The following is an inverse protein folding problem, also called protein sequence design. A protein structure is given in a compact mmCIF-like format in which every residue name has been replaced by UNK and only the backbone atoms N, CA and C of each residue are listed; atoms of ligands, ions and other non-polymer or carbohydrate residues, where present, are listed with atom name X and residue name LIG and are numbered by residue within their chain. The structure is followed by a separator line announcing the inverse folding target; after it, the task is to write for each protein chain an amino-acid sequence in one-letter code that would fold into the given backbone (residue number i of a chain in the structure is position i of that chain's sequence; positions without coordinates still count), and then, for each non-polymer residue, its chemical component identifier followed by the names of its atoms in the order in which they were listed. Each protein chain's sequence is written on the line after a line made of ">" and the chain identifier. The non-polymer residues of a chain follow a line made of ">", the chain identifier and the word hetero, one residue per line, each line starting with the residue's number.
data_IF_772876325786
#
_entry.id   IF_772876325786
#
_cell.length_a   1.000
_cell.length_b   1.000
_cell.length_c   1.000
_cell.angle_alpha   90.00
_cell.angle_beta   90.00
_cell.angle_gamma   90.00
#
_symmetry.space_group_name_H-M   'P 1'
#
loop_
_entity.id
_entity.type
_entity.pdbx_description
1 polymer ?
#
# COMPACT_ATOMS: atom_id res chain seq x y z
N UNK A 1 -11.07 -19.47 14.06
CA UNK A 1 -10.10 -18.48 14.26
C UNK A 1 -11.05 -17.13 14.75
N UNK A 2 -10.78 -16.69 16.14
CA UNK A 2 -12.31 -15.66 16.30
C UNK A 2 -11.91 -14.49 14.98
N UNK A 3 -13.25 -14.33 14.88
CA UNK A 3 -13.36 -12.95 13.63
C UNK A 3 -13.23 -11.97 14.45
N UNK A 4 -12.40 -11.09 14.57
CA UNK A 4 -12.27 -9.51 14.90
C UNK A 4 -13.06 -8.63 14.36
N UNK A 5 -14.35 -8.60 15.25
CA UNK A 5 -15.45 -7.97 14.39
C UNK A 5 -15.27 -6.31 14.82
N UNK A 6 -14.57 -5.93 15.03
CA UNK A 6 -14.10 -4.60 15.04
C UNK A 6 -13.55 -4.17 13.32
N UNK A 7 -13.22 -4.97 12.76
CA UNK A 7 -12.91 -5.16 11.65
C UNK A 7 -13.70 -5.54 10.43
N UNK A 8 -14.97 -5.40 10.75
CA UNK A 8 -16.40 -5.66 9.86
C UNK A 8 -17.07 -4.06 10.49
N UNK A 9 -18.11 -3.34 9.22
CA UNK A 9 -19.07 -2.20 9.54
C UNK A 9 -20.19 -2.94 8.11
N UNK A 10 -20.97 -2.34 8.89
CA UNK A 10 -22.09 -3.07 7.85
C UNK A 10 -22.73 -2.06 7.50
N UNK A 11 -22.74 -2.26 5.92
CA UNK A 11 -23.19 -1.15 4.92
C UNK A 11 -24.57 -1.58 5.06
N UNK A 12 -25.28 -0.11 4.28
CA UNK A 12 -26.52 0.21 4.98
C UNK A 12 -27.62 -0.24 3.68
N UNK A 13 -26.60 0.38 2.41
CA UNK A 13 -27.62 -0.84 1.41
C UNK A 13 -27.53 -2.24 1.25
N UNK A 14 -26.45 -2.51 1.67
CA UNK A 14 -26.47 -4.31 1.49
C UNK A 14 -27.17 -4.88 3.01
N UNK A 15 -27.54 -4.05 3.81
CA UNK A 15 -28.42 -4.69 4.86
C UNK A 15 -30.12 -4.47 4.27
N UNK A 16 -30.22 -3.40 3.70
CA UNK A 16 -31.58 -2.98 3.06
C UNK A 16 -31.64 -3.92 2.37
N UNK A 17 -31.16 -4.31 1.38
CA UNK A 17 -31.23 -5.38 0.00
C UNK A 17 -31.21 -7.13 0.82
N UNK A 18 -30.91 -6.94 1.69
CA UNK A 18 -30.61 -8.15 2.70
C UNK A 18 -32.12 -8.39 3.19
N UNK A 19 -32.71 -7.26 3.79
CA UNK A 19 -34.12 -7.34 3.67
C UNK A 19 -34.56 -6.92 5.44
N UNK A 20 -33.46 -5.96 5.66
CA UNK A 20 -33.58 -5.08 7.24
C UNK A 20 -34.52 -3.97 6.72
N UNK A 21 -35.24 -3.56 7.61
CA UNK A 21 -36.17 -2.53 7.65
C UNK A 21 -35.88 -1.32 8.85
N UNK A 22 -35.43 0.04 8.22
CA UNK A 22 -35.13 0.85 8.80
C UNK A 22 -36.15 2.00 9.62
N UNK A 23 -35.57 1.76 10.74
CA UNK A 23 -36.65 2.51 11.62
C UNK A 23 -35.77 3.34 12.70
N UNK A 24 -35.94 4.54 12.31
CA UNK A 24 -35.16 5.36 12.92
C UNK A 24 -33.67 5.30 12.57
N UNK A 25 -32.76 5.13 13.92
CA UNK A 25 -31.23 4.84 13.65
C UNK A 25 -31.42 2.96 13.53
N UNK A 26 -32.40 2.34 13.66
CA UNK A 26 -32.33 1.39 13.98
C UNK A 26 -32.46 0.27 12.28
N UNK A 27 -31.76 -0.85 12.12
CA UNK A 27 -32.04 -1.75 10.83
C UNK A 27 -32.37 -3.03 11.89
N UNK A 28 -33.79 -3.36 11.52
CA UNK A 28 -34.48 -4.44 11.85
C UNK A 28 -34.55 -5.62 11.12
N UNK A 29 -34.32 -7.11 11.32
CA UNK A 29 -34.63 -8.01 10.64
C UNK A 29 -35.04 -8.99 11.57
N UNK A 30 -36.27 -9.77 10.75
CA UNK A 30 -37.20 -10.60 11.62
C UNK A 30 -36.71 -12.22 10.87
N UNK A 31 -36.46 -13.21 11.18
CA UNK A 31 -36.55 -14.69 10.59
C UNK A 31 -37.62 -15.67 11.49
N UNK A 32 -38.04 -16.39 10.80
CA UNK A 32 -38.79 -17.30 11.66
C UNK A 32 -38.03 -18.74 11.45
N UNK A 33 -37.39 -19.39 12.57
CA UNK A 33 -36.84 -20.78 12.64
C UNK A 33 -37.77 -21.84 13.29
N UNK A 34 -37.51 -23.08 12.49
CA UNK A 34 -37.74 -24.11 13.17
C UNK A 34 -39.58 -24.80 13.06
N UNK A 35 -40.14 -24.04 11.87
CA UNK A 35 -41.42 -24.39 11.04
C UNK A 35 -42.05 -23.61 11.79
N UNK A 36 -41.41 -21.87 12.28
CA UNK A 36 -42.27 -20.87 12.66
C UNK A 36 -42.48 -20.67 14.43
N UNK A 37 -41.92 -21.72 14.76
CA UNK A 37 -42.12 -21.88 16.61
C UNK A 37 -41.11 -21.21 17.28
N UNK A 38 -40.26 -20.32 16.55
CA UNK A 38 -39.37 -19.30 17.25
C UNK A 38 -39.23 -18.27 15.51
N UNK A 39 -38.80 -16.73 16.51
CA UNK A 39 -38.11 -15.99 15.84
C UNK A 39 -36.58 -15.82 16.25
N UNK A 40 -35.92 -15.55 15.31
CA UNK A 40 -35.00 -14.62 15.62
C UNK A 40 -34.94 -12.97 15.06
N UNK A 41 -34.86 -12.08 16.53
CA UNK A 41 -35.25 -10.47 15.56
C UNK A 41 -33.70 -10.12 15.82
N UNK A 42 -33.39 -9.47 15.02
CA UNK A 42 -32.25 -8.99 14.51
C UNK A 42 -31.52 -7.49 14.87
N UNK A 43 -31.02 -6.40 15.10
CA UNK A 43 -31.44 -5.10 15.45
C UNK A 43 -29.90 -4.72 15.36
N UNK A 44 -29.72 -3.35 14.06
CA UNK A 44 -28.03 -3.16 14.00
C UNK A 44 -28.66 -1.57 14.25
N UNK A 45 -27.35 -0.98 15.23
CA UNK A 45 -27.52 0.45 15.26
C UNK A 45 -26.12 1.29 15.18
N UNK A 46 -25.53 0.42 16.07
CA UNK A 46 -23.56 0.57 15.96
C UNK A 46 -23.20 -0.51 16.05
N UNK A 47 -23.87 -1.28 16.95
CA UNK A 47 -23.89 -3.13 17.48
C UNK A 47 -24.76 -3.71 17.04
N UNK A 48 -24.01 -4.90 16.41
CA UNK A 48 -25.50 -6.01 16.40
C UNK A 48 -25.65 -6.53 17.52
N UNK A 49 -26.98 -6.59 17.74
CA UNK A 49 -27.89 -7.20 18.39
C UNK A 49 -28.68 -8.27 17.91
N UNK A 50 -29.01 -9.41 18.58
CA UNK A 50 -29.87 -10.46 18.18
C UNK A 50 -30.52 -11.01 19.39
N UNK A 51 -31.47 -11.48 19.27
CA UNK A 51 -32.16 -12.12 20.30
C UNK A 51 -33.29 -13.59 19.42
N UNK A 52 -33.67 -13.82 20.46
CA UNK A 52 -34.56 -15.40 20.21
C UNK A 52 -35.77 -15.48 20.78
N UNK A 53 -37.14 -15.02 19.94
CA UNK A 53 -38.50 -15.22 20.61
C UNK A 53 -39.32 -16.33 20.61
N UNK A 54 -39.79 -16.86 21.68
CA UNK A 54 -40.77 -18.19 21.38
C UNK A 54 -41.84 -17.27 20.43
N UNK A 55 -42.11 -17.73 19.45
CA UNK A 55 -43.74 -17.69 18.77
C UNK A 55 -45.00 -17.23 19.16
N UNK A 56 -45.24 -18.33 20.32
CA UNK A 56 -46.58 -18.27 20.95
C UNK A 56 -46.48 -17.83 21.94
N UNK A 57 -45.60 -17.12 22.92
CA UNK A 57 -45.53 -16.48 23.96
C UNK A 57 -45.23 -15.46 23.69
N UNK A 58 -44.44 -15.06 22.80
CA UNK A 58 -43.48 -13.55 22.51
C UNK A 58 -42.66 -13.75 23.56
N UNK A 59 -42.20 -14.61 24.26
CA UNK A 59 -41.19 -14.35 25.58
C UNK A 59 -40.10 -14.45 24.97
N UNK A 60 -39.16 -13.91 25.34
CA UNK A 60 -37.04 -14.02 24.64
C UNK A 60 -36.93 -15.78 25.41
N UNK A 61 -35.96 -16.12 24.50
CA UNK A 61 -35.76 -17.64 24.90
C UNK A 61 -33.90 -17.99 25.11
N UNK A 62 -33.94 -17.27 26.19
CA UNK A 62 -32.50 -17.14 26.75
C UNK A 62 -31.81 -18.57 26.67
N UNK A 63 -32.36 -19.72 26.66
CA UNK A 63 -31.57 -21.06 26.98
C UNK A 63 -30.24 -21.30 25.88
N UNK A 64 -30.51 -20.43 24.80
CA UNK A 64 -29.34 -20.45 23.89
C UNK A 64 -28.05 -20.10 23.98
N UNK A 65 -27.88 -18.52 25.74
CA UNK A 65 -26.87 -18.26 26.00
C UNK A 65 -26.68 -19.16 27.47
N UNK A 66 -27.30 -19.92 27.96
CA UNK A 66 -26.76 -20.91 29.06
C UNK A 66 -25.57 -22.06 28.36
N UNK A 67 -24.52 -22.04 29.26
CA UNK A 67 -23.49 -22.85 29.29
C UNK A 67 -23.79 -23.97 30.07
N UNK A 68 -23.99 -24.78 29.32
CA UNK A 68 -24.12 -26.54 29.73
C UNK A 68 -25.48 -27.11 29.54
N UNK A 69 -26.43 -26.38 29.69
CA UNK A 69 -27.49 -27.18 29.17
C UNK A 69 -27.39 -27.94 27.66
N UNK A 70 -27.44 -29.01 27.32
CA UNK A 70 -27.36 -29.54 26.17
C UNK A 70 -28.75 -30.32 25.40
N UNK A 71 -29.86 -30.07 25.66
CA UNK A 71 -31.15 -30.74 25.31
C UNK A 71 -30.79 -30.60 23.74
N UNK A 72 -31.16 -31.62 22.77
CA UNK A 72 -30.74 -31.79 21.57
C UNK A 72 -32.19 -30.60 20.68
N UNK A 73 -33.01 -30.02 21.41
CA UNK A 73 -34.09 -29.10 20.88
C UNK A 73 -33.12 -27.57 21.04
N UNK A 74 -32.68 -27.62 22.26
CA UNK A 74 -31.95 -26.53 22.52
C UNK A 74 -30.84 -25.80 21.49
N UNK A 75 -30.05 -26.88 20.89
CA UNK A 75 -28.81 -27.03 20.18
C UNK A 75 -29.45 -27.02 18.79
N UNK A 76 -31.00 -27.46 18.24
CA UNK A 76 -31.32 -27.40 17.29
C UNK A 76 -31.82 -25.01 17.24
N UNK A 77 -32.21 -24.75 18.08
CA UNK A 77 -32.37 -23.67 18.16
C UNK A 77 -30.92 -22.66 17.92
N UNK A 78 -29.92 -23.04 18.62
CA UNK A 78 -28.76 -22.73 18.47
C UNK A 78 -28.28 -22.52 17.50
N UNK A 79 -28.20 -23.19 16.72
CA UNK A 79 -27.80 -23.81 15.48
C UNK A 79 -28.35 -22.39 14.48
N UNK A 80 -29.32 -23.10 14.40
CA UNK A 80 -30.58 -21.76 13.51
C UNK A 80 -29.93 -20.81 13.90
N UNK A 81 -30.11 -20.08 14.97
CA UNK A 81 -29.49 -18.90 15.91
C UNK A 81 -28.10 -18.49 15.06
N UNK A 82 -27.09 -19.24 14.94
CA UNK A 82 -25.63 -19.01 14.71
C UNK A 82 -25.82 -18.94 13.30
N UNK A 83 -26.41 -19.92 12.11
CA UNK A 83 -26.23 -19.74 11.12
C UNK A 83 -27.03 -18.42 10.60
N UNK A 84 -28.08 -17.90 10.86
CA UNK A 84 -28.67 -16.91 10.71
C UNK A 84 -27.61 -15.74 10.91
N UNK A 85 -26.87 -15.81 12.17
CA UNK A 85 -26.04 -14.27 12.60
C UNK A 85 -24.43 -14.49 11.29
N UNK A 86 -24.06 -16.00 10.87
CA UNK A 86 -23.15 -16.00 10.51
C UNK A 86 -23.19 -15.28 8.39
N UNK A 87 -24.70 -15.77 7.93
CA UNK A 87 -25.37 -15.34 7.20
C UNK A 87 -25.57 -14.09 6.78
N UNK A 88 -26.02 -13.33 8.01
CA UNK A 88 -25.98 -11.74 8.06
C UNK A 88 -24.45 -11.03 7.70
N UNK A 89 -23.77 -11.55 8.76
CA UNK A 89 -22.58 -10.97 8.67
C UNK A 89 -21.82 -11.40 7.11
N UNK A 90 -21.88 -12.49 6.82
CA UNK A 90 -21.13 -12.15 4.77
C UNK A 90 -21.75 -11.92 4.30
N UNK A 91 -23.18 -11.39 3.98
CA UNK A 91 -24.03 -10.37 3.26
C UNK A 91 -24.09 -8.99 3.44
N UNK A 92 -23.98 -8.76 4.67
CA UNK A 92 -24.13 -7.58 4.91
C UNK A 92 -23.07 -6.39 5.70
N UNK A 93 -21.94 -7.15 6.29
CA UNK A 93 -20.81 -6.50 6.39
C UNK A 93 -19.62 -6.19 5.50
N UNK A 94 -18.66 -5.76 6.11
CA UNK A 94 -17.88 -5.12 4.67
C UNK A 94 -16.44 -5.68 5.57
N UNK A 95 -15.37 -6.28 5.20
CA UNK A 95 -14.21 -5.85 5.85
C UNK A 95 -13.47 -4.86 5.80
N UNK A 96 -13.28 -4.34 7.19
CA UNK A 96 -12.43 -2.99 7.21
C UNK A 96 -10.98 -3.61 7.12
N UNK A 97 -9.87 -3.07 6.55
CA UNK A 97 -8.54 -3.53 7.01
C UNK A 97 -8.33 -3.17 7.70
N UNK A 98 -8.82 -2.07 8.45
CA UNK A 98 -7.69 -1.58 9.53
C UNK A 98 -8.84 -1.12 10.85
N UNK A 99 -8.16 -0.87 12.02
CA UNK A 99 -9.47 -0.63 12.96
C UNK A 99 -9.45 0.77 13.54
N UNK A 100 -8.57 1.50 13.42
CA UNK A 100 -8.15 2.86 13.73
C UNK A 100 -9.09 3.71 13.14
N UNK A 101 -9.45 5.14 13.38
CA UNK A 101 -10.20 5.96 12.46
C UNK A 101 -9.10 6.60 11.89
N UNK A 102 -7.79 6.58 12.12
CA UNK A 102 -6.88 7.93 11.51
C UNK A 102 -6.12 6.97 9.99
N UNK A 103 -6.41 5.35 10.66
CA UNK A 103 -5.67 4.33 9.19
C UNK A 103 -7.17 4.03 8.33
N UNK A 104 -8.14 4.39 8.81
CA UNK A 104 -9.70 4.24 8.01
C UNK A 104 -9.26 5.10 6.70
N UNK A 105 -9.10 6.74 7.54
CA UNK A 105 -9.35 7.43 6.14
C UNK A 105 -7.88 7.66 5.63
N UNK A 106 -6.70 7.03 6.18
CA UNK A 106 -5.52 7.07 5.50
C UNK A 106 -5.56 6.13 4.15
N UNK A 107 -6.07 5.29 4.85
CA UNK A 107 -6.42 3.96 3.30
C UNK A 107 -7.53 4.66 1.94
N UNK A 108 -8.21 5.09 2.26
CA UNK A 108 -9.33 6.36 1.84
C UNK A 108 -8.70 7.12 1.01
N UNK A 109 -7.52 7.99 1.75
CA UNK A 109 -6.43 8.78 0.80
C UNK A 109 -5.50 8.23 -0.30
N UNK A 110 -5.11 7.28 0.21
CA UNK A 110 -4.15 6.69 -0.42
C UNK A 110 -4.98 5.77 -1.72
N UNK A 111 -5.91 5.48 -1.69
CA UNK A 111 -6.85 4.89 -2.82
C UNK A 111 -7.12 5.16 -3.90
N UNK A 112 -7.53 6.58 -3.06
CA UNK A 112 -8.17 8.14 -3.90
C UNK A 112 -6.79 8.56 -4.53
N UNK A 113 -6.23 8.55 -4.43
CA UNK A 113 -4.15 9.20 -4.45
C UNK A 113 -3.70 8.33 -5.65
N UNK A 114 -3.42 7.41 -5.30
CA UNK A 114 -2.81 6.63 -5.86
C UNK A 114 -3.44 5.11 -6.36
N UNK A 115 -4.71 4.79 -6.47
CA UNK A 115 -5.39 3.50 -7.25
C UNK A 115 -4.94 2.77 -6.15
N UNK A 116 -4.48 2.37 -5.23
CA UNK A 116 -3.72 1.38 -4.57
C UNK A 116 -4.80 1.03 -3.29
N UNK A 117 -5.29 -0.48 -3.76
CA UNK A 117 -5.69 -1.32 -2.10
C UNK A 117 -4.33 -1.36 -1.35
N UNK A 118 -4.82 -2.05 0.09
CA UNK A 118 -3.85 -2.84 1.09
C UNK A 118 -3.79 -4.13 0.41
N UNK A 119 -2.85 -4.76 0.55
CA UNK A 119 -2.44 -5.91 0.43
C UNK A 119 -1.95 -6.96 1.34
N UNK A 120 -2.01 -8.38 2.09
CA UNK A 120 -2.01 -8.76 3.14
C UNK A 120 -1.03 -10.02 2.52
N UNK A 121 0.08 -9.44 2.62
CA UNK A 121 1.08 -10.52 1.83
C UNK A 121 1.80 -11.59 3.22
N UNK A 122 1.17 -11.90 4.81
CA UNK A 122 1.32 -12.38 5.75
C UNK A 122 0.41 -13.19 5.84
N UNK A 123 0.40 -14.67 5.89
CA UNK A 123 -0.13 -15.54 6.18
C UNK A 123 -0.49 -15.54 8.13
N UNK A 124 -0.19 -14.37 9.02
CA UNK A 124 -0.22 -14.31 10.34
C UNK A 124 -0.32 -13.37 10.79
N UNK A 125 -1.16 -12.25 11.33
CA UNK A 125 -1.00 -11.06 12.19
C UNK A 125 -1.94 -10.26 11.16
N UNK A 126 -2.45 -8.70 11.39
CA UNK A 126 -3.21 -7.98 11.09
C UNK A 126 -1.90 -6.95 10.73
N UNK A 127 -1.72 -7.15 9.31
CA UNK A 127 -0.43 -6.03 8.87
C UNK A 127 -0.56 -6.06 7.32
N UNK A 128 -1.38 -4.97 6.76
CA UNK A 128 -1.38 -4.35 5.50
C UNK A 128 -0.32 -3.63 4.39
N UNK A 129 -0.14 -4.14 3.25
CA UNK A 129 1.14 -3.27 2.47
C UNK A 129 -0.08 -2.57 1.38
N UNK A 130 0.79 -1.44 1.22
CA UNK A 130 0.55 -0.57 -0.27
C UNK A 130 1.63 -1.15 -0.91
N UNK A 131 1.43 -1.01 -2.36
CA UNK A 131 2.93 -1.56 -3.21
C UNK A 131 2.38 -0.69 -4.66
N UNK A 132 3.48 -0.14 -5.23
CA UNK A 132 3.34 0.22 -6.55
C UNK A 132 4.29 -0.30 -7.40
N UNK A 133 4.35 -1.06 -8.38
CA UNK A 133 5.17 -2.19 -9.24
C UNK A 133 5.67 -2.92 -8.51
N UNK A 134 5.23 -3.74 -7.47
CA UNK A 134 5.60 -4.67 -6.54
C UNK A 134 6.53 -4.68 -5.48
N UNK A 135 6.57 -3.00 -5.53
CA UNK A 135 7.35 -2.23 -4.77
C UNK A 135 6.49 -1.33 -3.35
N UNK A 136 6.96 -1.86 -2.14
CA UNK A 136 6.44 -1.38 -1.03
C UNK A 136 6.39 -0.12 -0.91
N UNK A 137 5.67 0.68 -0.20
CA UNK A 137 5.78 2.16 -0.04
C UNK A 137 4.90 2.38 1.08
N UNK A 138 3.76 1.96 1.97
CA UNK A 138 3.14 1.90 2.62
C UNK A 138 3.50 0.50 3.79
N UNK A 139 3.40 0.04 5.27
CA UNK A 139 2.85 -0.73 5.39
C UNK A 139 1.99 -0.34 6.97
N UNK A 140 0.90 -0.74 6.70
CA UNK A 140 0.46 -0.51 8.46
C UNK A 140 0.35 -1.94 8.90
N UNK A 141 0.59 -1.59 10.11
CA UNK A 141 0.83 -3.09 11.42
C UNK A 141 0.23 -2.53 12.46
N UNK A 142 -0.92 -3.56 12.81
CA UNK A 142 -1.75 -3.54 14.33
C UNK A 142 -0.42 -3.86 15.60
N UNK A 143 -0.63 -3.55 16.40
CA UNK A 143 0.36 -3.62 17.49
C UNK A 143 0.38 -2.81 18.68
N UNK A 144 1.17 -2.86 19.45
CA UNK A 144 0.80 -1.99 20.96
C UNK A 144 1.75 -0.78 21.53
N UNK A 145 1.50 0.24 22.11
CA UNK A 145 2.36 1.40 22.40
C UNK A 145 3.62 0.71 22.79
N UNK A 146 3.63 -0.26 23.49
CA UNK A 146 4.89 -0.60 24.22
C UNK A 146 6.28 -0.82 23.82
N UNK A 147 5.91 -1.13 21.84
CA UNK A 147 6.77 -1.40 21.24
C UNK A 147 7.31 0.12 20.81
N UNK A 148 7.66 0.91 21.14
CA UNK A 148 7.58 2.49 20.50
C UNK A 148 7.66 3.30 21.89
N UNK A 149 7.12 3.56 22.75
CA UNK A 149 7.27 4.08 24.17
C UNK A 149 6.71 2.93 25.61
N UNK A 150 6.79 4.00 26.91
CA UNK A 150 6.33 3.27 28.17
C UNK A 150 4.88 3.69 28.65
N UNK A 151 4.01 2.85 27.05
CA UNK A 151 2.59 3.03 27.40
C UNK A 151 2.02 2.01 26.75
N UNK A 152 0.98 1.56 27.10
CA UNK A 152 0.29 0.36 27.24
C UNK A 152 -1.05 0.55 26.23
N UNK A 153 -1.61 -0.45 25.45
CA UNK A 153 -2.71 -0.15 24.36
C UNK A 153 -1.97 -0.76 23.31
N UNK A 154 -3.36 -0.99 22.67
CA UNK A 154 -3.34 -1.44 20.64
C UNK A 154 -3.26 0.23 20.34
N UNK A 155 -2.36 0.25 19.36
CA UNK A 155 -2.04 1.33 18.24
C UNK A 155 -1.88 0.65 16.88
N UNK A 156 -1.93 1.21 15.64
CA UNK A 156 -1.60 1.06 14.00
C UNK A 156 -0.33 1.98 14.08
N UNK A 157 0.29 1.06 13.74
CA UNK A 157 1.17 2.17 12.75
C UNK A 157 1.72 1.98 11.54
N UNK A 158 2.13 3.08 10.94
CA UNK A 158 2.33 3.60 9.65
C UNK A 158 4.11 3.54 9.32
N UNK A 159 4.45 2.24 8.39
CA UNK A 159 5.59 2.17 8.26
C UNK A 159 6.01 2.96 6.81
N UNK A 160 6.59 3.72 6.72
CA UNK A 160 6.58 4.70 5.36
C UNK A 160 8.27 4.18 4.70
N UNK A 161 8.80 4.49 3.99
CA UNK A 161 10.26 4.34 3.27
C UNK A 161 10.78 5.76 3.00
N UNK A 162 10.95 6.61 4.13
CA UNK A 162 11.73 7.62 4.02
C UNK A 162 12.78 7.48 5.43
N UNK A 163 13.94 7.88 5.14
CA UNK A 163 15.24 7.90 6.22
C UNK A 163 14.68 8.83 7.62
N UNK A 164 15.08 8.35 8.60
CA UNK A 164 14.75 8.32 9.70
C UNK A 164 15.33 10.20 10.23
N UNK A 165 16.81 10.43 9.59
CA UNK A 165 17.17 11.94 9.67
C UNK A 165 16.33 13.22 9.28
N UNK A 166 15.50 12.92 8.32
CA UNK A 166 14.53 14.13 7.15
C UNK A 166 13.58 14.68 8.26
N UNK A 167 13.02 13.69 9.40
CA UNK A 167 12.12 14.30 9.52
C UNK A 167 11.93 13.81 11.55
N UNK A 168 11.77 14.84 12.02
CA UNK A 168 11.84 15.27 13.53
C UNK A 168 10.38 14.93 13.98
N UNK A 169 9.72 14.31 14.75
CA UNK A 169 8.59 14.68 15.09
C UNK A 169 8.11 13.76 16.03
N UNK A 170 6.93 13.95 17.67
CA UNK A 170 7.31 12.77 18.86
C UNK A 170 6.52 11.57 18.36
N UNK A 171 5.11 11.45 17.20
CA UNK A 171 4.71 10.72 16.97
C UNK A 171 5.51 9.62 15.72
N UNK A 172 6.86 10.28 15.53
CA UNK A 172 7.99 9.14 14.21
C UNK A 172 8.86 8.66 15.38
N UNK A 173 9.35 7.36 14.54
CA UNK A 173 10.34 6.53 15.39
C UNK A 173 10.61 5.75 14.29
N UNK A 174 11.80 5.23 14.90
CA UNK A 174 12.38 4.36 13.99
C UNK A 174 12.19 2.83 13.45
N UNK A 175 11.81 2.43 12.22
CA UNK A 175 11.20 1.75 11.91
C UNK A 175 11.04 0.62 12.54
N UNK A 176 9.52 0.12 12.78
CA UNK A 176 9.39 -1.15 13.61
C UNK A 176 9.31 -2.24 12.03
N UNK A 177 9.85 -3.40 12.42
CA UNK A 177 10.07 -4.53 11.21
C UNK A 177 10.68 -4.35 10.36
N UNK A 178 11.20 -2.79 10.13
CA UNK A 178 11.40 -2.93 8.71
C UNK A 178 12.55 -2.42 8.72
N UNK A 179 13.57 -1.46 7.50
CA UNK A 179 15.07 -1.14 7.61
C UNK A 179 15.10 0.24 8.30
N UNK A 180 15.56 0.49 9.58
CA UNK A 180 15.61 1.54 10.63
C UNK A 180 16.69 2.83 9.53
N UNK A 181 17.41 2.65 8.74
CA UNK A 181 18.04 3.47 8.03
C UNK A 181 17.20 4.11 6.63
N UNK A 182 16.03 3.36 6.51
CA UNK A 182 15.33 4.28 4.99
C UNK A 182 13.97 3.84 5.37
N UNK A 183 13.66 3.78 6.29
CA UNK A 183 12.16 3.17 7.05
C UNK A 183 11.72 4.37 8.45
N UNK A 184 10.74 4.57 8.66
CA UNK A 184 10.38 5.08 9.93
C UNK A 184 8.89 4.59 9.83
N UNK A 185 8.49 4.55 11.38
CA UNK A 185 6.95 4.17 12.08
C UNK A 185 6.53 5.67 12.36
N UNK A 186 5.33 6.00 11.63
CA UNK A 186 4.36 6.40 12.44
C UNK A 186 3.39 5.81 13.03
N UNK A 187 2.95 6.64 14.29
CA UNK A 187 2.01 5.75 15.27
C UNK A 187 0.58 6.88 14.72
N UNK A 188 -0.58 5.82 14.02
CA UNK A 188 -1.59 6.89 13.62
C UNK A 188 -2.56 6.92 15.39
N UNK A 189 -2.35 8.08 15.73
CA UNK A 189 -2.73 8.34 17.11
C UNK A 189 -3.52 9.81 17.22
N UNK A 190 -3.65 10.18 16.25
CA UNK A 190 -4.30 11.86 15.60
C UNK A 190 -3.01 12.83 16.08
N UNK A 191 -1.74 12.75 16.66
CA UNK A 191 -0.75 13.26 16.90
C UNK A 191 -0.14 13.71 15.24
N UNK A 192 -0.10 13.15 14.79
CA UNK A 192 0.78 14.24 13.28
C UNK A 192 -1.02 13.93 12.05
N UNK A 193 -1.07 15.10 11.69
CA UNK A 193 -2.61 15.35 10.79
C UNK A 193 -2.66 14.26 9.42
N UNK A 194 -3.80 13.78 9.02
CA UNK A 194 -3.69 12.76 8.09
C UNK A 194 -2.68 13.78 6.59
N UNK A 195 -3.01 15.24 6.64
CA UNK A 195 -2.26 15.80 5.80
C UNK A 195 -0.54 15.41 5.30
N UNK A 196 0.39 16.18 7.01
CA UNK A 196 1.44 15.88 6.89
C UNK A 196 1.42 14.00 6.90
N UNK A 197 1.20 13.32 7.28
CA UNK A 197 0.92 11.54 6.78
C UNK A 197 1.32 11.58 5.56
N UNK A 198 0.58 11.95 4.71
CA UNK A 198 0.42 11.86 3.10
C UNK A 198 1.37 12.76 2.61
N UNK A 199 1.90 13.74 2.57
CA UNK A 199 3.03 14.69 2.52
C UNK A 199 4.70 13.21 2.56
N UNK A 200 4.58 12.52 3.75
CA UNK A 200 5.66 11.44 3.54
C UNK A 200 5.08 10.45 2.96
N UNK A 201 3.76 9.92 2.27
CA UNK A 201 3.28 8.84 1.88
C UNK A 201 3.70 8.90 0.33
N UNK A 202 3.85 10.54 0.43
CA UNK A 202 3.72 10.79 -1.33
C UNK A 202 5.78 10.67 -1.23
N UNK A 203 6.43 11.07 -0.63
CA UNK A 203 7.84 10.68 -0.64
C UNK A 203 8.05 9.25 -0.88
N UNK A 204 7.58 8.51 0.05
CA UNK A 204 7.83 7.25 -0.01
C UNK A 204 7.11 6.10 -1.21
N UNK A 205 6.17 6.45 -2.08
CA UNK A 205 5.38 6.62 -3.11
C UNK A 205 6.71 6.75 -4.35
N UNK A 206 7.02 8.30 -4.52
CA UNK A 206 8.18 8.34 -5.58
C UNK A 206 9.19 8.05 -5.49
N UNK A 207 9.77 6.74 -4.60
CA UNK A 207 10.64 6.30 -4.42
C UNK A 207 10.29 4.64 -5.15
N UNK A 208 9.13 4.30 -5.19
CA UNK A 208 8.89 3.21 -5.79
C UNK A 208 8.61 2.87 -7.75
N UNK A 209 8.32 5.00 -7.98
CA UNK A 209 7.75 4.83 -9.42
C UNK A 209 9.16 5.22 -10.44
N UNK A 210 9.04 4.33 -11.49
CA UNK A 210 9.69 3.76 -11.87
C UNK A 210 9.76 4.29 -13.50
N UNK A 211 10.65 5.28 -13.72
CA UNK A 211 10.75 6.16 -15.08
C UNK A 211 10.86 4.76 -16.55
N UNK A 212 10.27 4.80 -17.20
CA UNK A 212 10.85 3.96 -18.33
C UNK A 212 11.94 4.47 -18.98
N UNK A 213 13.04 5.83 -18.81
CA UNK A 213 13.80 6.17 -19.38
C UNK A 213 14.84 5.52 -19.19
N UNK A 214 16.75 4.87 -19.14
CA UNK A 214 17.06 4.44 -18.77
C UNK A 214 18.77 5.35 -18.40
N UNK A 215 19.59 4.96 -18.09
CA UNK A 215 20.93 5.05 -17.38
C UNK A 215 21.80 3.99 -17.62
N UNK A 216 22.69 3.95 -18.40
CA UNK A 216 23.74 3.26 -18.51
C UNK A 216 25.14 3.53 -18.26
N UNK A 217 25.96 2.93 -17.70
CA UNK A 217 27.43 3.44 -17.53
C UNK A 217 28.07 3.04 -18.76
N UNK A 218 29.20 3.97 -19.03
CA UNK A 218 30.45 4.21 -19.75
C UNK A 218 31.41 4.84 -19.06
N UNK A 219 32.56 3.77 -19.40
CA UNK A 219 34.22 4.37 -19.09
C UNK A 219 34.80 4.65 -20.61
N UNK A 220 35.71 6.00 -20.09
CA UNK A 220 36.20 6.87 -20.92
C UNK A 220 37.69 5.70 -21.11
N UNK A 221 38.07 4.57 -20.16
CA UNK A 221 38.87 3.57 -20.35
C UNK A 221 38.79 2.70 -21.46
N UNK A 222 37.36 2.51 -21.97
CA UNK A 222 37.27 0.78 -22.23
C UNK A 222 36.85 1.40 -24.01
N UNK A 223 35.90 2.65 -23.92
CA UNK A 223 35.39 3.10 -24.95
C UNK A 223 34.87 4.55 -25.30
N UNK A 224 35.64 5.37 -26.08
CA UNK A 224 35.71 6.45 -26.04
C UNK A 224 34.50 7.07 -26.73
N UNK A 225 33.77 7.58 -25.81
CA UNK A 225 32.13 8.12 -26.64
C UNK A 225 32.59 9.48 -27.09
N UNK A 226 33.44 9.99 -26.40
CA UNK A 226 33.78 11.63 -27.39
C UNK A 226 34.03 11.57 -28.46
N UNK A 227 35.04 10.37 -29.23
CA UNK A 227 35.14 10.31 -29.99
C UNK A 227 34.78 9.20 -31.24
N UNK A 228 33.73 8.64 -30.92
CA UNK A 228 32.69 8.32 -31.22
C UNK A 228 31.64 9.22 -31.97
N UNK A 229 31.15 9.70 -30.84
CA UNK A 229 30.59 10.54 -31.36
C UNK A 229 30.16 12.05 -31.88
N UNK A 230 31.86 12.60 -32.43
CA UNK A 230 32.18 13.21 -33.42
C UNK A 230 32.56 12.54 -34.70
N UNK A 231 32.09 11.13 -34.85
CA UNK A 231 32.09 10.74 -36.02
C UNK A 231 30.84 10.39 -36.82
N UNK A 232 30.56 10.12 -35.76
CA UNK A 232 28.59 9.51 -36.10
C UNK A 232 27.51 10.16 -35.04
N UNK A 233 26.51 10.49 -35.20
CA UNK A 233 25.32 10.82 -33.59
C UNK A 233 25.04 8.98 -33.49
N UNK A 234 25.43 7.75 -34.16
CA UNK A 234 25.23 6.89 -33.85
C UNK A 234 26.32 5.42 -33.51
N UNK A 235 26.07 5.46 -32.40
CA UNK A 235 27.08 3.89 -31.89
C UNK A 235 26.87 2.64 -31.56
N UNK A 236 27.24 1.72 -31.57
CA UNK A 236 26.85 0.21 -31.56
C UNK A 236 27.23 0.33 -30.12
N UNK A 237 26.16 -0.35 -29.34
CA UNK A 237 26.50 -0.94 -27.82
C UNK A 237 26.19 -2.46 -27.36
N UNK A 238 26.30 -2.74 -26.39
CA UNK A 238 26.16 -4.38 -26.02
C UNK A 238 25.08 -3.96 -25.48
N UNK A 239 23.96 -5.16 -25.06
CA UNK A 239 22.61 -4.77 -25.05
C UNK A 239 22.77 -5.51 -23.22
N UNK A 240 21.79 -4.97 -22.73
CA UNK A 240 21.56 -4.60 -21.16
C UNK A 240 20.38 -4.50 -20.65
N UNK A 241 19.74 -5.14 -19.98
CA UNK A 241 18.66 -5.97 -19.64
C UNK A 241 17.71 -6.10 -20.95
N UNK A 242 16.12 -5.24 -20.40
CA UNK A 242 15.04 -5.28 -21.32
C UNK A 242 15.29 -3.67 -21.74
N UNK A 243 16.13 -3.18 -22.65
CA UNK A 243 16.29 -2.04 -23.53
C UNK A 243 16.02 -2.37 -24.82
N UNK A 244 14.64 -1.85 -24.82
CA UNK A 244 13.64 -2.11 -25.88
C UNK A 244 14.19 -0.81 -27.22
N UNK A 245 13.90 -1.21 -28.31
CA UNK A 245 13.70 -0.07 -29.36
C UNK A 245 12.65 1.09 -28.91
N UNK A 246 12.71 1.86 -29.61
CA UNK A 246 12.50 3.98 -29.10
C UNK A 246 12.46 4.12 -27.79
N UNK A 247 13.08 3.21 -27.06
CA UNK A 247 13.63 3.72 -25.24
C UNK A 247 14.81 4.33 -25.25
N UNK A 248 14.29 5.54 -24.55
CA UNK A 248 15.45 6.87 -24.19
C UNK A 248 16.29 5.98 -23.03
N UNK A 249 17.64 6.32 -23.52
CA UNK A 249 18.85 6.30 -22.71
C UNK A 249 20.39 7.24 -22.49
N UNK A 250 19.93 7.54 -21.15
CA UNK A 250 20.97 8.47 -20.49
C UNK A 250 22.07 7.89 -20.39
N UNK A 251 23.32 8.06 -20.99
CA UNK A 251 25.09 7.44 -20.22
C UNK A 251 25.68 8.30 -19.96
N UNK A 252 25.76 7.56 -18.23
CA UNK A 252 26.77 7.99 -17.75
C UNK A 252 28.40 7.72 -17.73
N UNK A 253 28.87 8.80 -18.10
CA UNK A 253 30.58 8.66 -18.18
C UNK A 253 31.34 8.95 -17.09
N UNK A 254 32.27 7.28 -16.75
CA UNK A 254 33.00 7.92 -15.82
C UNK A 254 33.95 8.66 -15.60
N UNK A 255 34.93 8.29 -14.88
CA UNK A 255 35.95 9.04 -14.49
C UNK A 255 36.95 9.30 -15.80
N UNK A 256 37.64 10.70 -15.85
CA UNK A 256 37.28 11.75 -14.95
C UNK A 256 35.93 12.80 -14.74
N UNK A 257 35.03 12.43 -16.22
CA UNK A 257 33.69 13.13 -15.96
C UNK A 257 32.95 12.99 -14.93
N UNK A 258 32.86 11.71 -14.37
CA UNK A 258 31.79 11.19 -13.60
C UNK A 258 30.66 11.72 -13.72
N UNK A 259 29.96 11.52 -15.10
CA UNK A 259 28.54 13.05 -15.16
C UNK A 259 27.41 11.91 -16.18
N UNK A 260 26.34 12.15 -16.37
CA UNK A 260 25.26 11.88 -17.48
C UNK A 260 26.14 12.74 -18.66
N UNK A 261 26.87 12.65 -19.53
CA UNK A 261 27.28 13.51 -20.42
C UNK A 261 25.96 13.17 -22.08
N UNK A 262 25.36 12.13 -22.35
CA UNK A 262 24.40 11.91 -23.16
C UNK A 262 23.15 11.25 -22.74
N UNK A 263 22.48 12.10 -23.99
CA UNK A 263 21.09 11.13 -24.18
C UNK A 263 21.01 10.63 -25.42
N UNK A 264 20.24 9.47 -25.75
CA UNK A 264 20.31 8.53 -27.07
C UNK A 264 18.70 8.16 -27.00
N UNK A 265 18.34 7.87 -28.17
CA UNK A 265 17.30 7.02 -28.78
C UNK A 265 18.15 5.01 -28.83
N UNK A 266 17.41 4.26 -28.71
CA UNK A 266 17.65 3.14 -28.98
C UNK A 266 16.75 2.79 -30.58
N UNK A 267 17.70 2.98 -31.14
CA UNK A 267 17.04 2.87 -32.88
C UNK A 267 16.90 1.29 -32.98
N UNK A 268 17.62 0.45 -32.99
CA UNK A 268 17.57 -1.16 -33.07
C UNK A 268 18.23 -1.64 -31.65
N UNK A 269 17.61 -3.04 -31.38
CA UNK A 269 17.69 -3.76 -30.38
C UNK A 269 17.50 -4.99 -30.47
N UNK A 270 18.80 -5.53 -30.33
CA UNK A 270 18.30 -7.37 -30.62
C UNK A 270 19.04 -8.04 -29.09
N UNK A 271 19.09 -8.86 -29.24
CA UNK A 271 19.67 -10.32 -27.60
C UNK A 271 21.01 -9.80 -27.27
N UNK A 272 21.81 -9.15 -28.22
CA UNK A 272 23.32 -8.66 -27.99
C UNK A 272 24.12 -7.50 -28.05
N UNK A 273 23.20 -6.88 -29.20
CA UNK A 273 23.28 -5.19 -29.46
C UNK A 273 22.34 -4.48 -29.48
N UNK A 274 22.88 -3.46 -29.46
CA UNK A 274 21.40 -2.29 -29.88
C UNK A 274 21.91 -1.32 -30.68
N UNK A 275 21.77 -0.53 -31.50
CA UNK A 275 22.20 0.52 -31.97
C UNK A 275 21.40 2.17 -31.36
N UNK A 276 22.62 2.71 -30.62
CA UNK A 276 22.15 4.06 -29.95
C UNK A 276 22.11 5.35 -31.01
N UNK A 277 21.32 6.21 -31.13
CA UNK A 277 21.45 7.57 -31.73
C UNK A 277 21.33 8.50 -30.31
N UNK A 278 22.75 9.46 -30.72
CA UNK A 278 22.61 10.59 -29.71
C UNK A 278 21.01 11.91 -30.12
N UNK A 279 20.79 11.77 -29.10
CA UNK A 279 19.67 12.97 -29.20
C UNK A 279 20.54 14.46 -28.65
N UNK A 280 21.15 14.15 -27.33
CA UNK A 280 21.44 15.58 -26.59
C UNK A 280 22.88 14.90 -26.14
N UNK A 281 23.86 16.15 -26.59
CA UNK A 281 25.18 16.11 -25.49
C UNK A 281 25.15 16.95 -24.61
N UNK A 282 25.50 16.99 -23.28
CA UNK A 282 25.59 17.57 -21.76
C UNK A 282 27.09 17.79 -21.49
N UNK A 283 26.90 19.20 -21.06
CA UNK A 283 28.26 19.75 -20.13
C UNK A 283 28.81 18.82 -19.38
N UNK A 284 29.72 17.95 -18.37
CA UNK A 284 29.69 16.95 -18.10
C UNK A 284 29.92 17.78 -16.04
N UNK A 285 29.50 18.97 -16.06
CA UNK A 285 29.25 20.13 -15.06
C UNK A 285 27.72 20.26 -14.95
N UNK A 286 26.70 19.80 -15.95
CA UNK A 286 25.36 19.87 -15.69
C UNK A 286 24.75 19.05 -14.94
N UNK A 287 25.24 17.60 -15.14
CA UNK A 287 24.40 16.20 -14.39
C UNK A 287 25.72 15.61 -13.57
N UNK A 288 26.65 16.21 -12.90
CA UNK A 288 27.51 15.31 -12.09
C UNK A 288 27.24 14.51 -11.36
N UNK A 289 27.90 13.43 -10.74
CA UNK A 289 27.71 11.96 -9.71
C UNK A 289 27.20 13.19 -8.34
N UNK A 290 26.98 14.09 -7.72
CA UNK A 290 27.04 14.62 -6.93
C UNK A 290 25.71 15.20 -7.03
N UNK A 291 25.02 15.59 -7.89
CA UNK A 291 23.67 16.06 -8.46
C UNK A 291 23.22 14.41 -8.74
N UNK A 292 23.32 13.67 -9.18
CA UNK A 292 22.33 12.30 -9.18
C UNK A 292 21.92 11.76 -8.19
N UNK A 293 23.28 11.79 -7.02
CA UNK A 293 23.32 11.04 -5.89
C UNK A 293 21.69 11.77 -4.98
N UNK A 294 21.60 13.28 -5.23
CA UNK A 294 20.24 14.18 -5.13
C UNK A 294 19.11 13.15 -4.84
N UNK A 295 19.07 12.70 -6.11
CA UNK A 295 18.02 11.85 -7.33
C UNK A 295 17.97 10.78 -6.84
N UNK A 296 18.54 10.17 -5.57
CA UNK A 296 19.38 8.64 -5.28
C UNK A 296 19.41 7.81 -6.50
N UNK A 297 19.90 8.14 -7.35
CA UNK A 297 21.32 7.53 -8.31
C UNK A 297 22.64 7.93 -8.07
N UNK A 298 23.20 6.97 -7.09
CA UNK A 298 24.21 6.64 -6.32
C UNK A 298 25.16 5.93 -7.25
N UNK A 299 25.09 4.62 -7.45
CA UNK A 299 26.29 3.73 -7.91
C UNK A 299 25.27 3.73 -9.46
N UNK A 300 26.00 4.19 -10.77
CA UNK A 300 25.66 3.33 -11.62
C UNK A 300 26.80 2.52 -12.27
N UNK A 301 26.42 1.06 -11.93
CA UNK A 301 27.53 -0.32 -12.04
C UNK A 301 26.83 -1.04 -13.43
N UNK A 302 25.89 -0.71 -14.04
CA UNK A 302 24.91 -1.53 -14.85
C UNK A 302 23.89 -0.71 -15.48
N UNK A 303 22.97 -1.14 -16.45
CA UNK A 303 21.75 -0.43 -16.68
C UNK A 303 20.69 -0.81 -15.98
N UNK A 304 20.14 0.72 -15.44
CA UNK A 304 18.69 0.76 -14.90
C UNK A 304 18.03 1.94 -15.18
N UNK A 305 16.53 2.25 -14.75
CA UNK A 305 15.89 3.10 -14.96
C UNK A 305 16.25 4.53 -14.55
N UNK A 306 15.72 5.47 -14.96
CA UNK A 306 16.51 6.89 -14.25
C UNK A 306 15.23 7.02 -13.37
N UNK A 307 15.42 7.63 -11.92
CA UNK A 307 14.74 8.52 -11.39
C UNK A 307 13.74 9.42 -12.21
N UNK A 308 12.22 9.25 -11.33
CA UNK A 308 11.36 10.30 -12.36
C UNK A 308 11.71 11.73 -12.25
N UNK A 309 11.74 11.72 -11.34
CA UNK A 309 12.04 13.48 -10.71
C UNK A 309 13.47 13.54 -10.91
N UNK A 310 14.31 13.01 -11.42
CA UNK A 310 16.12 13.21 -11.97
C UNK A 310 15.71 13.98 -13.74
N UNK A 311 14.23 13.02 -14.46
CA UNK A 311 14.34 12.99 -15.91
C UNK A 311 13.40 14.10 -15.58
N UNK A 312 12.45 15.01 -14.92
CA UNK A 312 11.40 15.91 -14.48
C UNK A 312 12.88 17.27 -14.67
N UNK A 313 13.98 17.28 -13.64
CA UNK A 313 15.00 18.15 -13.23
C UNK A 313 15.87 18.38 -14.74
N UNK A 314 16.52 17.15 -15.69
CA UNK A 314 16.99 17.54 -16.85
C UNK A 314 16.05 18.32 -17.50
N UNK A 315 14.85 17.76 -17.80
CA UNK A 315 13.94 17.52 -18.86
C UNK A 315 13.33 19.46 -18.87
N UNK A 316 13.35 19.78 -17.58
CA UNK A 316 13.18 21.30 -17.03
C UNK A 316 14.29 22.39 -17.48
N UNK A 317 15.46 21.88 -16.91
CA UNK A 317 16.54 22.10 -17.77
C UNK A 317 16.98 22.31 -19.11
N UNK A 318 16.45 21.13 -19.20
CA UNK A 318 16.56 21.38 -21.14
C UNK A 318 15.59 22.28 -22.04
N UNK A 319 14.81 22.98 -21.36
CA UNK A 319 13.95 23.80 -21.92
C UNK A 319 14.28 25.03 -22.11
#
# INVERSE_FOLDING_TARGET
>A
MMKDYRRYHCDENKLTDYGFNKQGHNYIYKKNILDGDFRIEVIINDILEAKVYDSDTDEEYTNIHLVGKQGKFVQKVRTAYEDCIEDILNHCFVYDYFVFPQSKRLMHLIEEKYHVLPDHPFTKGDSFVFRNNDKWFGLIVHTDYSKFCDKQGEIECLNIKVPIDTVNHPSIYPAFHMNKKHWISILLDETLSDEDIMSLVDQSYQTTVICEDWVIPASPKRFDLIKAFNQSDYIQWHQKGNIHQDAIVYIYYGAPYSAIMYKCQVVESNETSMLLKRLKTYDPTLYPLEVLKTYQLRAIRGARHIPKELKEYIGNTDK
#
